data_IF_163990591609
#
_entry.id   IF_163990591609
#
_cell.length_a   1.000
_cell.length_b   1.000
_cell.length_c   1.000
_cell.angle_alpha   90.00
_cell.angle_beta   90.00
_cell.angle_gamma   90.00
#
_symmetry.space_group_name_H-M   'P 1'
#
loop_
_entity.id
_entity.type
_entity.pdbx_description
1 polymer ?
#
# COMPACT_ATOMS: atom_id res chain seq x y z
N UNK A 1 42.57 30.77 9.21
CA UNK A 1 41.50 29.26 9.21
C UNK A 1 42.64 28.34 8.24
N UNK A 2 43.38 27.58 8.96
CA UNK A 2 44.27 26.55 8.27
C UNK A 2 43.14 25.33 7.82
N UNK A 3 43.71 24.33 7.33
CA UNK A 3 42.68 23.18 7.50
C UNK A 3 43.58 21.68 7.80
N UNK A 4 43.32 20.78 9.03
CA UNK A 4 44.18 19.92 8.83
C UNK A 4 44.11 19.30 8.03
N UNK A 5 46.18 18.89 7.46
CA UNK A 5 46.69 18.33 6.53
C UNK A 5 45.93 16.79 6.53
N UNK A 6 45.35 16.10 7.42
CA UNK A 6 45.45 14.70 7.26
C UNK A 6 43.56 14.69 7.42
N UNK A 7 43.10 14.82 7.80
CA UNK A 7 41.80 15.15 7.83
C UNK A 7 40.42 16.07 6.64
N UNK A 8 40.78 17.25 6.84
CA UNK A 8 40.75 18.40 5.69
C UNK A 8 40.22 19.45 6.87
N UNK A 9 39.87 18.93 8.30
CA UNK A 9 39.09 19.85 9.00
C UNK A 9 39.21 21.11 8.80
N UNK A 10 39.02 22.21 9.13
CA UNK A 10 39.31 23.40 9.74
C UNK A 10 39.32 23.55 11.29
N UNK A 11 40.70 24.14 11.16
CA UNK A 11 41.63 24.19 12.68
C UNK A 11 41.78 25.72 12.80
N UNK A 12 41.33 25.91 13.94
CA UNK A 12 42.14 27.40 14.33
C UNK A 12 43.62 27.66 14.87
N UNK A 13 44.22 29.16 14.35
CA UNK A 13 46.17 28.86 14.03
C UNK A 13 46.22 28.86 15.52
N UNK A 14 46.08 28.32 16.31
CA UNK A 14 46.44 28.68 17.80
C UNK A 14 46.28 26.76 18.30
N UNK A 15 45.93 25.71 18.08
CA UNK A 15 45.72 24.74 18.45
C UNK A 15 46.57 23.77 17.45
N UNK A 16 47.47 22.92 18.36
CA UNK A 16 48.93 22.17 18.06
C UNK A 16 48.23 20.64 17.51
N UNK A 17 47.05 20.12 17.79
CA UNK A 17 46.00 19.70 17.50
C UNK A 17 44.84 19.76 16.39
N UNK A 18 44.61 18.67 15.57
CA UNK A 18 43.23 18.59 15.21
C UNK A 18 41.94 17.90 16.19
N UNK A 19 40.95 18.83 16.46
CA UNK A 19 40.02 17.95 17.44
C UNK A 19 39.38 17.14 16.86
N UNK A 20 39.31 17.10 15.54
CA UNK A 20 38.44 15.65 14.83
C UNK A 20 39.52 14.50 14.77
N UNK A 21 41.20 14.49 14.71
CA UNK A 21 41.91 13.36 14.01
C UNK A 21 42.69 13.14 15.17
N UNK A 22 43.21 13.71 15.91
CA UNK A 22 44.04 14.28 16.94
C UNK A 22 45.73 14.63 16.48
N UNK A 23 45.59 14.49 14.70
CA UNK A 23 46.69 14.79 14.45
C UNK A 23 47.21 16.04 14.46
N UNK A 24 48.81 16.18 15.01
CA UNK A 24 49.18 17.55 15.21
C UNK A 24 49.46 18.30 13.90
N UNK A 25 49.23 19.31 13.89
CA UNK A 25 48.59 20.59 13.27
C UNK A 25 50.65 20.89 12.54
N UNK A 26 51.12 20.38 11.70
CA UNK A 26 52.40 21.10 11.25
C UNK A 26 52.28 22.23 10.54
N UNK A 27 53.03 23.17 11.26
CA UNK A 27 53.46 24.62 10.62
C UNK A 27 54.12 24.49 9.27
N UNK A 28 52.77 24.60 8.24
CA UNK A 28 53.41 24.83 6.95
C UNK A 28 54.94 25.66 7.12
N UNK A 29 55.95 25.48 6.88
CA UNK A 29 57.15 25.56 6.85
C UNK A 29 57.49 26.04 5.11
N UNK A 30 56.39 25.48 3.84
CA UNK A 30 56.20 25.37 2.82
C UNK A 30 54.49 25.89 2.15
N UNK A 31 54.73 26.82 1.89
CA UNK A 31 53.38 27.71 0.83
C UNK A 31 54.13 27.95 -0.53
N UNK A 32 53.24 28.03 -1.48
CA UNK A 32 52.23 27.10 -1.86
C UNK A 32 52.43 26.68 -3.35
N UNK A 33 52.11 25.21 -3.12
CA UNK A 33 52.37 24.23 -4.60
C UNK A 33 51.38 23.12 -4.49
N UNK A 34 49.68 23.63 -4.28
CA UNK A 34 48.49 22.86 -4.86
C UNK A 34 47.70 23.96 -5.85
N UNK A 35 48.74 24.41 -6.95
CA UNK A 35 48.27 24.69 -8.29
C UNK A 35 46.42 23.77 -8.30
N UNK A 36 45.63 24.20 -8.04
CA UNK A 36 44.24 23.67 -8.36
C UNK A 36 44.10 22.94 -9.66
N UNK A 37 44.17 21.54 -10.08
CA UNK A 37 43.92 21.12 -11.26
C UNK A 37 42.53 21.03 -11.67
N UNK A 38 42.29 22.44 -12.11
CA UNK A 38 40.93 22.50 -12.85
C UNK A 38 41.17 22.30 -14.25
N UNK A 39 41.19 21.10 -14.61
CA UNK A 39 41.48 20.85 -16.18
C UNK A 39 40.56 19.46 -16.65
N UNK A 40 39.05 20.06 -16.86
CA UNK A 40 38.69 19.85 -18.30
C UNK A 40 37.96 21.35 -18.59
N UNK A 41 38.57 21.50 -20.23
CA UNK A 41 38.62 22.61 -20.53
C UNK A 41 36.78 22.91 -20.76
N UNK A 42 36.66 24.44 -20.43
CA UNK A 42 35.78 24.97 -21.53
C UNK A 42 36.16 26.81 -20.75
N UNK A 43 36.44 27.28 -22.29
CA UNK A 43 36.71 28.94 -21.80
C UNK A 43 35.04 29.47 -21.52
N UNK A 44 34.62 29.71 -20.76
CA UNK A 44 33.24 30.53 -20.58
C UNK A 44 33.51 31.83 -21.32
N UNK A 45 33.16 32.60 -22.34
CA UNK A 45 32.97 33.75 -22.80
C UNK A 45 32.05 35.03 -21.70
N UNK A 46 32.76 35.44 -21.05
CA UNK A 46 31.29 36.47 -20.43
C UNK A 46 30.74 37.15 -20.92
N UNK A 47 29.79 36.67 -21.17
CA UNK A 47 28.51 37.35 -21.59
C UNK A 47 27.74 38.61 -20.30
N UNK A 48 28.35 39.51 -20.53
CA UNK A 48 27.58 40.63 -19.94
C UNK A 48 25.57 40.83 -19.65
N UNK A 49 25.10 39.74 -18.63
CA UNK A 49 24.04 39.65 -18.41
C UNK A 49 24.02 39.13 -17.23
N UNK A 50 23.52 40.06 -15.91
CA UNK A 50 22.94 39.49 -14.55
C UNK A 50 22.10 37.97 -15.09
N UNK A 51 22.54 36.98 -14.60
CA UNK A 51 21.43 35.85 -14.46
C UNK A 51 20.87 36.22 -13.53
N UNK A 52 19.42 36.22 -14.56
CA UNK A 52 18.30 35.69 -13.26
C UNK A 52 18.41 34.81 -12.33
N UNK A 53 18.96 34.06 -11.35
CA UNK A 53 18.59 33.09 -10.62
C UNK A 53 17.52 32.83 -10.69
N UNK A 54 16.97 31.86 -10.94
CA UNK A 54 15.26 31.14 -10.77
C UNK A 54 16.04 30.31 -9.67
N UNK A 55 15.04 30.90 -8.53
CA UNK A 55 14.48 30.19 -7.15
C UNK A 55 14.50 29.01 -7.27
N UNK A 56 15.23 28.05 -7.05
CA UNK A 56 15.01 26.71 -7.21
C UNK A 56 13.08 26.49 -6.49
N UNK A 57 12.63 25.86 -7.25
CA UNK A 57 11.36 25.50 -6.53
C UNK A 57 11.59 24.62 -4.84
N UNK A 58 11.28 24.77 -4.10
CA UNK A 58 11.75 24.28 -2.88
C UNK A 58 11.21 22.42 -2.96
N UNK A 59 12.56 21.35 -3.06
CA UNK A 59 12.13 20.58 -3.28
C UNK A 59 11.12 19.79 -2.28
N UNK A 60 9.73 19.40 -2.21
CA UNK A 60 9.20 18.51 -1.08
C UNK A 60 10.16 17.53 -0.70
N UNK A 61 10.03 17.74 0.46
CA UNK A 61 11.46 16.43 1.51
C UNK A 61 9.74 15.35 1.31
N UNK A 62 10.08 14.38 0.65
CA UNK A 62 9.03 13.01 0.96
C UNK A 62 9.39 12.84 2.18
N UNK A 63 8.56 12.58 2.97
CA UNK A 63 8.23 11.95 4.37
C UNK A 63 8.73 10.79 4.00
N UNK A 64 9.82 10.35 5.09
CA UNK A 64 9.68 8.96 5.05
C UNK A 64 8.38 8.07 5.71
N UNK A 65 7.99 7.37 4.72
CA UNK A 65 6.86 6.67 5.13
C UNK A 65 7.16 5.62 6.91
N UNK A 66 6.46 6.04 7.88
CA UNK A 66 6.35 5.41 9.26
C UNK A 66 6.38 3.99 8.95
N UNK A 67 6.68 3.43 10.02
CA UNK A 67 6.45 1.82 10.26
C UNK A 67 5.28 1.37 10.03
N UNK A 68 3.72 1.51 10.65
CA UNK A 68 2.81 1.32 10.22
C UNK A 68 2.02 1.81 8.60
N UNK A 69 2.59 2.83 8.04
CA UNK A 69 1.93 2.84 6.84
C UNK A 69 2.81 2.09 6.08
N UNK A 70 4.08 1.33 6.31
CA UNK A 70 4.55 0.10 5.73
C UNK A 70 3.96 -1.05 5.69
N UNK A 71 3.40 -1.69 7.25
CA UNK A 71 2.43 -2.27 7.75
C UNK A 71 1.31 -2.49 6.96
N UNK A 72 0.64 -1.38 7.19
CA UNK A 72 -0.86 -1.41 5.96
C UNK A 72 -0.24 -1.37 4.82
N UNK A 73 0.41 -0.78 3.93
CA UNK A 73 0.95 -1.66 2.91
C UNK A 73 0.90 -3.05 2.58
N UNK A 74 1.76 -3.37 3.60
CA UNK A 74 1.66 -5.00 3.41
C UNK A 74 0.61 -6.12 3.49
N UNK A 75 -0.17 -5.39 4.65
CA UNK A 75 -1.77 -5.63 4.54
C UNK A 75 -2.53 -5.77 3.55
N UNK A 76 -2.67 -4.82 2.98
CA UNK A 76 -3.39 -4.02 1.86
C UNK A 76 -2.79 -4.88 0.61
N UNK A 77 -1.78 -5.31 0.39
CA UNK A 77 -1.66 -6.14 -0.40
C UNK A 77 -1.04 -7.77 -0.71
N UNK A 78 -1.49 -8.50 0.76
CA UNK A 78 -1.88 -10.01 0.84
C UNK A 78 -3.21 -10.10 1.00
N UNK A 79 -3.45 -11.53 1.02
CA UNK A 79 -4.94 -12.00 0.41
C UNK A 79 -5.37 -11.48 1.51
N UNK A 80 -5.08 -11.56 2.55
CA UNK A 80 -6.41 -10.88 3.64
C UNK A 80 -6.91 -9.24 3.60
N UNK A 81 -5.89 -8.35 2.28
CA UNK A 81 -6.31 -7.55 2.29
C UNK A 81 -7.33 -7.60 1.04
N UNK A 82 -7.33 -8.60 0.12
CA UNK A 82 -8.30 -8.94 -0.91
C UNK A 82 -9.45 -9.20 -1.02
N UNK A 83 -9.47 -9.97 0.33
CA UNK A 83 -10.50 -10.74 0.62
C UNK A 83 -11.58 -9.65 1.77
N UNK A 84 -10.77 -8.76 2.13
CA UNK A 84 -11.72 -7.28 3.37
C UNK A 84 -12.43 -6.85 1.89
N UNK A 85 -11.44 -6.67 0.94
CA UNK A 85 -11.75 -5.64 0.19
C UNK A 85 -13.18 -6.25 -0.93
N UNK A 86 -13.46 -7.44 -0.90
CA UNK A 86 -14.71 -8.25 -1.99
C UNK A 86 -15.68 -8.16 -0.28
N UNK A 87 -15.44 -8.71 0.87
CA UNK A 87 -16.68 -8.52 1.75
C UNK A 87 -16.75 -6.88 1.98
N UNK A 88 -16.39 -6.48 2.17
CA UNK A 88 -17.05 -4.37 2.06
C UNK A 88 -17.30 -4.46 0.42
N UNK A 89 -17.20 -4.57 -0.28
CA UNK A 89 -17.78 -4.63 -1.87
C UNK A 89 -19.08 -5.52 -1.92
N UNK A 90 -19.00 -6.46 -0.92
CA UNK A 90 -20.62 -7.48 -1.14
C UNK A 90 -21.44 -6.17 -0.19
N UNK A 91 -21.11 -6.02 0.92
CA UNK A 91 -21.71 -5.55 2.37
C UNK A 91 -22.74 -3.75 1.57
N UNK A 92 -21.80 -3.14 0.66
CA UNK A 92 -22.01 -1.48 -0.06
C UNK A 92 -23.42 -2.45 -1.18
N UNK A 93 -23.32 -3.59 -2.01
CA UNK A 93 -24.39 -3.63 -3.05
C UNK A 93 -25.44 -3.88 -2.80
N UNK A 94 -25.35 -4.65 -1.09
CA UNK A 94 -26.80 -5.64 -0.14
C UNK A 94 -27.18 -3.94 0.48
N UNK A 95 -26.75 -2.90 0.71
CA UNK A 95 -27.26 -1.74 1.31
C UNK A 95 -27.07 -1.74 3.14
N UNK A 96 -26.51 -3.06 2.92
CA UNK A 96 -26.22 -3.24 4.63
C UNK A 96 -25.16 -2.25 5.50
N UNK A 97 -24.69 -1.25 4.39
CA UNK A 97 -23.95 0.23 4.83
C UNK A 97 -24.45 1.22 4.02
N UNK A 98 -25.29 1.96 5.39
CA UNK A 98 -26.37 2.79 4.98
C UNK A 98 -25.31 3.86 4.44
N UNK A 99 -26.39 4.95 3.56
CA UNK A 99 -25.59 5.44 2.13
C UNK A 99 -24.95 6.78 2.79
N UNK A 100 -24.81 6.93 4.13
CA UNK A 100 -23.73 8.31 4.67
C UNK A 100 -22.23 7.42 4.50
N UNK A 101 -22.28 6.15 4.92
CA UNK A 101 -20.94 5.71 4.97
C UNK A 101 -20.77 4.90 3.70
N UNK A 102 -21.12 4.24 3.11
CA UNK A 102 -20.84 3.67 1.60
C UNK A 102 -19.95 4.99 0.69
N UNK A 103 -19.75 6.09 0.48
CA UNK A 103 -18.71 6.22 0.21
C UNK A 103 -17.26 6.61 1.04
N UNK A 104 -16.87 6.36 2.38
CA UNK A 104 -16.30 5.65 2.91
C UNK A 104 -15.69 4.38 2.48
N UNK A 105 -16.77 3.27 2.60
CA UNK A 105 -16.59 1.90 2.56
C UNK A 105 -16.25 2.01 0.97
N UNK A 106 -16.05 2.26 0.44
CA UNK A 106 -15.51 2.89 -1.52
C UNK A 106 -14.23 3.03 -1.22
N UNK A 107 -13.68 3.89 -0.70
CA UNK A 107 -12.52 4.28 -0.36
C UNK A 107 -11.75 3.65 0.42
N UNK A 108 -12.22 2.54 1.04
CA UNK A 108 -11.85 1.43 1.97
C UNK A 108 -11.12 0.27 0.87
N UNK A 109 -12.27 0.13 -0.10
CA UNK A 109 -11.96 -0.96 -1.09
C UNK A 109 -11.32 -0.57 -1.83
N UNK A 110 -10.95 0.88 -2.36
CA UNK A 110 -10.01 1.03 -3.08
C UNK A 110 -8.71 1.23 -2.55
N UNK A 111 -8.19 1.30 -1.06
CA UNK A 111 -7.40 1.33 -0.26
C UNK A 111 -6.51 0.23 -0.34
N UNK A 112 -7.75 -0.81 0.07
CA UNK A 112 -7.40 -2.50 0.16
C UNK A 112 -7.32 -3.40 -0.74
N UNK A 113 -7.76 -2.80 -2.07
CA UNK A 113 -8.28 -3.42 -3.55
C UNK A 113 -7.41 -2.94 -4.67
N UNK A 114 -6.00 -1.85 -4.41
CA UNK A 114 -5.49 -2.14 -4.92
C UNK A 114 -4.69 -2.39 -6.32
N UNK A 115 -4.87 -3.98 -6.20
CA UNK A 115 -4.36 -4.91 -6.67
C UNK A 115 -5.14 -5.94 -7.05
N UNK A 116 -6.56 -5.53 -7.26
CA UNK A 116 -7.61 -6.11 -7.77
C UNK A 116 -8.28 -6.19 -9.05
N UNK A 117 -8.59 -6.25 -9.81
CA UNK A 117 -8.75 -6.51 -11.25
C UNK A 117 -10.09 -5.64 -10.78
N UNK A 118 -11.03 -4.75 -11.35
CA UNK A 118 -12.21 -4.40 -11.72
C UNK A 118 -12.68 -5.84 -11.77
N UNK A 119 -14.04 -5.85 -10.66
CA UNK A 119 -14.78 -7.07 -10.61
C UNK A 119 -14.87 -6.81 -11.88
N UNK A 120 -15.11 -7.68 -13.00
CA UNK A 120 -15.99 -7.68 -14.03
C UNK A 120 -17.81 -7.17 -13.93
N UNK A 121 -18.27 -6.61 -14.75
CA UNK A 121 -19.92 -6.87 -14.87
C UNK A 121 -20.40 -8.34 -14.31
N UNK A 122 -20.81 -7.94 -12.76
CA UNK A 122 -21.69 -9.23 -11.99
C UNK A 122 -22.42 -9.65 -13.17
N UNK A 123 -22.72 -10.85 -13.86
CA UNK A 123 -23.06 -11.45 -14.92
C UNK A 123 -24.77 -10.89 -13.91
N UNK A 124 -25.90 -10.14 -14.90
CA UNK A 124 -26.69 -9.95 -14.01
C UNK A 124 -26.98 -10.91 -13.24
N UNK A 125 -27.74 -10.29 -12.09
CA UNK A 125 -28.42 -11.98 -11.30
C UNK A 125 -28.98 -12.20 -12.37
N UNK A 126 -29.33 -13.45 -12.81
CA UNK A 126 -29.82 -14.38 -13.22
C UNK A 126 -31.18 -14.01 -12.83
N UNK A 127 -31.72 -13.67 -13.19
CA UNK A 127 -33.45 -13.10 -12.10
C UNK A 127 -33.64 -14.65 -11.29
N UNK A 128 -33.63 -14.14 -9.99
CA UNK A 128 -34.32 -15.54 -8.96
C UNK A 128 -35.68 -15.64 -9.87
N UNK A 129 -35.01 -16.94 -10.22
CA UNK A 129 -36.02 -17.89 -10.68
C UNK A 129 -37.62 -17.42 -10.06
N UNK A 130 -38.40 -16.66 -10.41
CA UNK A 130 -39.63 -16.50 -10.14
C UNK A 130 -40.07 -17.91 -9.52
N UNK A 131 -40.29 -18.02 -8.32
CA UNK A 131 -41.19 -19.96 -8.20
C UNK A 131 -42.06 -19.65 -8.74
N UNK A 132 -42.13 -20.07 -10.23
CA UNK A 132 -42.81 -20.84 -10.98
C UNK A 132 -43.16 -21.95 -10.48
N UNK A 133 -43.50 -21.90 -9.62
CA UNK A 133 -44.47 -23.24 -8.91
C UNK A 133 -43.29 -24.44 -8.68
N UNK A 134 -42.59 -24.18 -8.06
CA UNK A 134 -41.56 -25.33 -7.82
C UNK A 134 -42.16 -26.07 -6.64
N UNK A 135 -42.53 -27.14 -7.53
CA UNK A 135 -43.34 -28.53 -6.92
C UNK A 135 -43.05 -28.52 -5.39
N UNK A 136 -44.33 -28.31 -4.50
CA UNK A 136 -43.96 -28.60 -2.88
C UNK A 136 -43.22 -29.45 -2.64
N UNK A 137 -43.30 -30.37 -3.24
CA UNK A 137 -42.19 -31.30 -2.98
C UNK A 137 -40.52 -30.65 -3.15
N UNK A 138 -40.45 -30.45 -3.83
CA UNK A 138 -39.22 -29.43 -4.35
C UNK A 138 -38.67 -28.60 -2.93
N UNK A 139 -39.29 -27.57 -3.08
CA UNK A 139 -39.52 -26.89 -1.91
C UNK A 139 -39.28 -28.02 -0.58
N UNK A 140 -40.04 -28.54 -0.35
CA UNK A 140 -39.37 -29.40 1.70
C UNK A 140 -38.54 -30.12 1.04
N UNK A 141 -37.77 -30.33 0.04
CA UNK A 141 -36.84 -31.56 -0.52
C UNK A 141 -35.68 -30.53 0.09
N UNK A 142 -35.75 -29.29 -0.62
CA UNK A 142 -34.58 -28.14 -0.28
C UNK A 142 -34.40 -27.69 1.26
N UNK A 143 -35.44 -27.68 1.64
CA UNK A 143 -35.46 -27.41 3.29
C UNK A 143 -35.05 -28.64 4.12
N UNK A 144 -34.85 -29.53 4.20
CA UNK A 144 -34.60 -30.79 4.51
C UNK A 144 -33.25 -30.56 4.49
N UNK A 145 -32.67 -30.52 3.09
CA UNK A 145 -31.15 -30.14 2.95
C UNK A 145 -30.53 -29.35 3.78
N UNK A 146 -30.98 -28.12 3.77
CA UNK A 146 -30.47 -27.01 4.97
C UNK A 146 -30.62 -27.56 5.92
N UNK A 147 -31.53 -28.54 6.80
CA UNK A 147 -31.63 -28.87 8.11
C UNK A 147 -30.92 -29.77 8.56
N UNK A 148 -30.34 -30.65 7.35
CA UNK A 148 -29.22 -31.57 7.26
C UNK A 148 -27.68 -31.24 7.45
N UNK A 149 -27.65 -30.37 6.71
CA UNK A 149 -26.21 -29.39 6.78
C UNK A 149 -25.67 -28.65 7.44
N UNK A 150 -27.08 -28.03 8.24
CA UNK A 150 -26.64 -27.84 9.92
C UNK A 150 -26.87 -28.65 10.76
N UNK A 151 -26.72 -30.12 10.58
CA UNK A 151 -26.54 -31.15 11.59
C UNK A 151 -28.07 -31.26 12.19
N UNK A 152 -28.92 -30.49 12.11
CA UNK A 152 -29.98 -31.10 12.78
C UNK A 152 -30.75 -32.16 12.55
N UNK A 153 -30.38 -32.48 11.14
CA UNK A 153 -30.69 -34.39 10.99
C UNK A 153 -29.60 -35.13 10.80
N UNK A 154 -29.85 -36.27 11.12
CA UNK A 154 -28.75 -37.26 10.81
C UNK A 154 -28.96 -37.77 9.32
N UNK A 155 -27.59 -38.43 9.10
CA UNK A 155 -28.10 -38.77 7.39
C UNK A 155 -29.30 -40.09 7.17
N UNK A 156 -29.20 -40.18 8.15
CA UNK A 156 -30.60 -41.69 8.47
C UNK A 156 -32.17 -40.96 8.31
N UNK A 157 -32.11 -40.36 9.18
CA UNK A 157 -33.53 -39.35 9.19
C UNK A 157 -33.57 -38.94 7.95
N UNK A 158 -32.50 -37.97 7.50
CA UNK A 158 -32.87 -37.34 6.11
C UNK A 158 -33.10 -38.11 4.85
N UNK A 159 -32.73 -39.61 4.95
CA UNK A 159 -33.29 -40.87 3.80
C UNK A 159 -34.52 -40.83 4.03
N UNK A 160 -34.84 -41.02 5.43
CA UNK A 160 -36.07 -41.95 5.26
C UNK A 160 -37.55 -40.40 5.06
N UNK A 161 -36.88 -39.21 5.52
CA UNK A 161 -37.96 -38.54 4.83
C UNK A 161 -37.95 -37.58 3.68
N UNK A 162 -36.69 -37.65 3.08
CA UNK A 162 -36.91 -37.75 1.60
C UNK A 162 -37.60 -38.52 1.02
N UNK A 163 -37.27 -39.99 0.96
CA UNK A 163 -37.92 -41.20 0.43
C UNK A 163 -39.46 -41.09 0.46
N UNK A 164 -40.38 -40.34 1.73
CA UNK A 164 -41.27 -40.03 2.18
C UNK A 164 -42.08 -39.18 1.62
N UNK A 165 -41.20 -38.11 1.02
CA UNK A 165 -41.77 -37.00 0.13
C UNK A 165 -41.83 -37.28 -1.20
N UNK A 166 -41.15 -38.20 -1.39
CA UNK A 166 -40.91 -38.92 -3.37
C UNK A 166 -42.13 -40.16 -3.44
N UNK A 167 -42.15 -40.82 -2.10
CA UNK A 167 -43.24 -41.81 -2.40
C UNK A 167 -44.38 -41.53 -1.79
N UNK A 168 -45.01 -40.65 -0.96
CA UNK A 168 -46.15 -39.84 -0.29
C UNK A 168 -47.07 -39.41 -1.51
N UNK A 169 -47.25 -40.19 -2.48
CA UNK A 169 -48.67 -40.16 -3.00
C UNK A 169 -48.79 -40.93 -3.88
#
# INVERSE_FOLDING_TARGET
MKNCGTCGAPVADAVEKCFKCGSPIQSAKDGPKLMQKFTKGKTVKRVRGKPLRKRPLKATRKRKATAEERQLKKLAGGDEGAVAARILRELIDEGAIGKAKAASAEKLVGKLGAALPPSQPKPEPAAEPAPEAADPKLARLKELGALRDSGILTKAEFATLKQQIISGE
#
